data_IF_074879784072
#
_entry.id   IF_074879784072
#
_cell.length_a   1.000
_cell.length_b   1.000
_cell.length_c   1.000
_cell.angle_alpha   90.00
_cell.angle_beta   90.00
_cell.angle_gamma   90.00
#
_symmetry.space_group_name_H-M   'P 1'
#
loop_
_entity.id
_entity.type
_entity.pdbx_description
1 polymer ?
#
# COMPACT_ATOMS: atom_id res chain seq x y z
N UNK A 1 -69.64 -39.15 -15.47
CA UNK A 1 -68.64 -39.49 -14.71
C UNK A 1 -67.50 -37.96 -15.10
N UNK A 2 -67.30 -37.16 -14.15
CA UNK A 2 -66.23 -35.94 -14.29
C UNK A 2 -64.82 -36.36 -13.60
N UNK A 3 -64.12 -36.16 -14.32
CA UNK A 3 -62.48 -36.19 -14.11
C UNK A 3 -62.43 -34.90 -13.91
N UNK A 4 -61.81 -34.52 -12.29
CA UNK A 4 -61.08 -33.33 -12.16
C UNK A 4 -59.96 -33.34 -11.92
N UNK A 5 -59.04 -32.43 -12.99
CA UNK A 5 -58.04 -32.13 -12.98
C UNK A 5 -57.65 -31.12 -12.01
N UNK A 6 -56.80 -31.84 -11.24
CA UNK A 6 -55.39 -31.11 -10.32
C UNK A 6 -54.75 -30.12 -10.74
N UNK A 7 -54.22 -28.56 -11.19
CA UNK A 7 -53.42 -28.71 -11.55
C UNK A 7 -52.70 -27.74 -10.05
N UNK A 8 -51.52 -28.55 -10.08
CA UNK A 8 -50.31 -28.30 -8.87
C UNK A 8 -49.46 -26.92 -9.41
N UNK A 9 -49.98 -25.85 -8.65
CA UNK A 9 -49.18 -24.58 -8.65
C UNK A 9 -47.76 -24.27 -8.09
N UNK A 10 -46.13 -25.43 -8.71
CA UNK A 10 -44.90 -25.23 -8.16
C UNK A 10 -44.70 -23.98 -8.25
N UNK A 11 -44.66 -23.25 -6.82
CA UNK A 11 -44.12 -21.74 -6.93
C UNK A 11 -43.08 -21.68 -6.67
N UNK A 12 -41.62 -21.32 -7.79
CA UNK A 12 -40.39 -21.43 -7.60
C UNK A 12 -40.08 -20.07 -6.62
N UNK A 13 -39.90 -20.00 -5.59
CA UNK A 13 -39.26 -19.42 -4.80
C UNK A 13 -37.76 -18.89 -5.34
N UNK A 14 -37.45 -18.03 -6.30
CA UNK A 14 -36.23 -17.75 -6.47
C UNK A 14 -35.42 -16.35 -5.19
N UNK A 15 -34.76 -17.80 -4.41
CA UNK A 15 -33.90 -16.63 -3.77
C UNK A 15 -32.80 -15.84 -4.09
N UNK A 16 -32.87 -14.67 -5.03
CA UNK A 16 -31.81 -13.83 -5.18
C UNK A 16 -30.81 -13.33 -4.00
N UNK A 17 -29.80 -13.97 -3.71
CA UNK A 17 -28.48 -13.35 -3.06
C UNK A 17 -28.01 -12.66 -3.67
N UNK A 18 -28.55 -11.44 -3.21
CA UNK A 18 -28.19 -10.36 -3.63
C UNK A 18 -26.57 -10.23 -3.06
N UNK A 19 -25.83 -10.32 -4.22
CA UNK A 19 -24.02 -9.44 -4.09
C UNK A 19 -24.04 -8.30 -3.77
N UNK A 20 -23.88 -7.84 -2.24
CA UNK A 20 -23.79 -6.41 -2.35
C UNK A 20 -22.24 -6.28 -2.66
N UNK A 21 -22.13 -5.32 -3.70
CA UNK A 21 -20.63 -5.00 -4.57
C UNK A 21 -20.24 -4.11 -3.57
N UNK A 22 -19.24 -3.99 -2.64
CA UNK A 22 -19.39 -3.30 -1.28
C UNK A 22 -18.44 -2.22 -2.71
N UNK A 23 -18.74 -0.89 -2.39
CA UNK A 23 -17.79 0.39 -3.45
C UNK A 23 -16.61 0.19 -2.93
N UNK A 24 -15.34 0.02 -3.24
CA UNK A 24 -14.08 0.56 -3.14
C UNK A 24 -13.90 1.72 -2.63
N UNK A 25 -14.49 2.37 -1.79
CA UNK A 25 -14.66 3.82 -1.71
C UNK A 25 -14.38 3.81 -0.10
N UNK A 26 -13.99 4.00 0.66
CA UNK A 26 -13.38 4.24 1.84
C UNK A 26 -12.83 3.44 2.74
N UNK A 27 -12.30 2.42 2.32
CA UNK A 27 -11.57 1.49 2.87
C UNK A 27 -11.23 1.92 4.47
N UNK A 28 -11.16 1.95 5.84
CA UNK A 28 -10.57 2.59 6.58
C UNK A 28 -9.18 2.07 6.64
N UNK A 29 -8.05 3.36 6.94
CA UNK A 29 -6.80 3.01 7.33
C UNK A 29 -6.09 1.79 8.13
N UNK A 30 -5.75 0.62 7.46
CA UNK A 30 -5.58 -0.41 8.43
C UNK A 30 -4.66 0.34 9.83
N UNK A 31 -5.28 -0.21 10.71
CA UNK A 31 -4.48 -0.11 12.39
C UNK A 31 -3.43 -0.37 12.67
N UNK A 32 -2.45 -0.17 13.78
CA UNK A 32 -1.66 -0.81 14.58
C UNK A 32 -2.22 -2.33 15.05
N UNK A 33 -1.59 -3.19 14.85
CA UNK A 33 -1.97 -4.73 15.43
C UNK A 33 -2.93 -5.65 14.18
N UNK A 34 -2.86 -5.12 13.13
CA UNK A 34 -3.96 -5.52 12.05
C UNK A 34 -2.42 -5.85 11.16
N UNK A 35 -2.82 -7.46 10.77
CA UNK A 35 -2.24 -7.92 9.59
C UNK A 35 -2.37 -6.48 8.48
N UNK A 36 -1.33 -6.67 7.79
CA UNK A 36 -1.16 -5.77 6.71
C UNK A 36 -1.54 -5.90 5.03
N UNK A 37 -2.78 -5.77 4.60
CA UNK A 37 -3.43 -5.77 3.33
C UNK A 37 -2.46 -6.29 2.51
N UNK A 38 -2.54 -7.23 1.62
CA UNK A 38 -1.60 -7.93 0.96
C UNK A 38 -1.36 -7.23 -0.43
N UNK A 39 -0.50 -7.17 -0.94
CA UNK A 39 -0.87 -6.77 -2.38
C UNK A 39 0.73 -7.58 -3.61
N UNK A 40 0.12 -7.04 -4.72
CA UNK A 40 1.69 -7.14 -5.76
C UNK A 40 1.24 -6.25 -6.91
N UNK A 41 2.00 -5.42 -6.73
CA UNK A 41 2.46 -4.44 -7.83
C UNK A 41 3.87 -4.32 -8.39
N UNK A 42 4.01 -3.47 -9.99
CA UNK A 42 5.06 -3.79 -10.45
C UNK A 42 6.16 -2.70 -9.94
N UNK A 43 7.60 -2.90 -9.93
CA UNK A 43 8.36 -2.14 -9.85
C UNK A 43 8.41 -0.87 -10.77
N UNK A 44 10.10 -0.51 -11.00
CA UNK A 44 10.63 0.83 -11.71
C UNK A 44 11.28 -0.43 -12.30
N UNK A 45 12.04 -1.53 -12.38
CA UNK A 45 12.67 -2.47 -13.11
C UNK A 45 11.57 -3.12 -13.77
N UNK A 46 10.27 -2.94 -13.70
CA UNK A 46 9.10 -3.96 -14.30
C UNK A 46 9.16 -5.19 -13.96
N UNK A 47 9.58 -5.92 -12.08
CA UNK A 47 9.69 -6.86 -11.47
C UNK A 47 8.05 -7.00 -11.03
N UNK A 48 7.43 -8.14 -10.55
CA UNK A 48 6.32 -7.48 -9.80
C UNK A 48 6.70 -8.06 -8.22
N UNK A 49 6.33 -7.13 -7.68
CA UNK A 49 6.94 -7.17 -6.23
C UNK A 49 6.04 -7.59 -5.43
N UNK A 50 5.54 -8.68 -4.56
CA UNK A 50 4.62 -8.80 -3.13
C UNK A 50 4.97 -8.85 -1.99
N UNK A 51 4.12 -8.09 -1.51
CA UNK A 51 4.23 -7.89 0.22
C UNK A 51 4.92 -9.02 0.76
N UNK A 52 3.77 -10.40 0.77
CA UNK A 52 4.06 -11.28 1.15
C UNK A 52 5.63 -12.28 0.87
N UNK A 53 6.75 -11.94 0.09
CA UNK A 53 7.91 -12.15 -0.43
C UNK A 53 9.06 -11.46 1.16
N UNK A 54 8.52 -10.62 1.45
CA UNK A 54 9.13 -9.88 2.36
C UNK A 54 9.14 -10.39 4.10
N UNK A 55 8.55 -11.73 4.30
CA UNK A 55 8.29 -12.62 5.21
C UNK A 55 9.73 -12.79 5.92
N UNK A 56 9.47 -12.62 7.13
CA UNK A 56 11.28 -12.75 7.84
C UNK A 56 11.75 -11.00 7.99
N UNK A 57 11.21 -10.05 7.65
CA UNK A 57 11.43 -8.60 7.47
C UNK A 57 10.93 -7.93 7.93
N UNK A 58 11.42 -6.81 8.44
CA UNK A 58 10.55 -5.36 8.72
C UNK A 58 10.37 -5.05 7.34
N UNK A 59 9.20 -4.24 7.09
CA UNK A 59 8.72 -4.00 5.61
C UNK A 59 8.67 -2.30 6.35
N UNK A 60 9.31 -1.03 5.81
CA UNK A 60 8.90 -0.14 6.10
C UNK A 60 7.76 0.66 4.66
N UNK A 61 6.74 0.66 4.57
CA UNK A 61 6.30 0.94 3.56
C UNK A 61 5.16 2.58 3.74
N UNK A 62 6.17 3.17 2.83
CA UNK A 62 5.58 4.49 2.58
C UNK A 62 4.98 4.77 1.20
N UNK A 63 3.83 5.94 1.59
CA UNK A 63 2.84 6.13 0.08
C UNK A 63 3.45 8.00 0.20
N UNK A 64 3.40 7.99 -1.09
CA UNK A 64 4.01 9.63 -1.79
C UNK A 64 3.46 9.82 -2.57
N UNK A 65 3.08 11.38 -2.72
CA UNK A 65 2.16 11.90 -3.74
C UNK A 65 2.59 11.75 -4.96
N UNK A 66 3.75 11.92 -5.31
CA UNK A 66 4.15 12.02 -6.80
C UNK A 66 5.51 11.81 -7.22
N UNK A 67 6.03 11.56 -8.04
CA UNK A 67 7.51 11.29 -8.44
C UNK A 67 7.98 12.84 -8.71
N UNK A 68 9.75 13.31 -8.50
CA UNK A 68 10.31 14.52 -8.90
C UNK A 68 9.65 15.45 -8.42
N UNK A 69 8.58 15.36 -7.27
CA UNK A 69 8.39 16.63 -6.67
C UNK A 69 9.51 17.13 -5.20
N UNK A 70 9.50 18.27 -4.58
CA UNK A 70 10.29 18.46 -4.09
C UNK A 70 10.63 17.87 -2.75
N UNK A 71 9.09 17.56 -2.12
CA UNK A 71 9.17 17.11 -1.22
C UNK A 71 9.46 15.54 -1.02
N UNK A 72 8.60 14.96 -2.14
CA UNK A 72 8.86 13.38 -2.10
C UNK A 72 10.58 13.00 -2.43
N UNK A 73 11.52 13.47 -3.25
CA UNK A 73 12.75 13.79 -3.53
C UNK A 73 13.37 14.09 -2.17
N UNK A 74 13.20 14.84 -0.99
CA UNK A 74 14.06 14.96 0.26
C UNK A 74 13.66 13.72 0.51
N UNK A 75 12.09 13.28 0.75
CA UNK A 75 11.76 12.02 1.79
C UNK A 75 12.89 10.89 1.15
N UNK A 76 12.46 10.66 -0.42
CA UNK A 76 13.73 9.57 -1.00
C UNK A 76 14.94 9.36 -0.55
N UNK A 77 15.66 10.89 -0.85
CA UNK A 77 16.96 11.20 -0.34
C UNK A 77 17.58 10.60 0.89
N UNK A 78 16.63 11.07 2.14
CA UNK A 78 16.69 10.58 3.24
C UNK A 78 16.40 9.22 3.58
N UNK A 79 15.78 8.64 3.11
CA UNK A 79 15.95 7.09 2.59
C UNK A 79 17.09 6.27 2.50
N UNK A 80 17.57 6.71 1.29
CA UNK A 80 18.51 6.47 0.20
C UNK A 80 19.78 6.70 1.06
N UNK A 81 20.40 7.66 1.77
CA UNK A 81 21.06 8.41 2.77
C UNK A 81 21.13 6.91 3.73
N UNK A 82 19.83 6.68 4.35
CA UNK A 82 20.32 5.62 5.49
C UNK A 82 20.22 4.23 4.98
N UNK A 83 20.12 3.85 3.50
CA UNK A 83 19.30 2.32 3.17
C UNK A 83 20.36 1.28 4.02
N UNK A 84 21.56 2.17 4.58
CA UNK A 84 22.58 0.81 4.82
C UNK A 84 22.24 0.90 6.46
N UNK A 85 21.61 1.49 6.64
CA UNK A 85 21.08 1.07 8.56
C UNK A 85 19.98 0.24 8.67
N UNK A 86 18.92 0.78 7.45
CA UNK A 86 17.58 -0.40 6.73
C UNK A 86 18.31 -1.47 7.03
N UNK A 87 19.04 -1.84 6.05
CA UNK A 87 19.80 -2.94 5.73
C UNK A 87 20.31 -4.09 6.70
N UNK A 88 21.13 -3.33 7.58
CA UNK A 88 21.62 -3.95 8.73
C UNK A 88 20.49 -3.91 9.97
N UNK A 89 19.62 -3.02 9.78
CA UNK A 89 18.00 -3.28 10.58
C UNK A 89 17.56 -4.95 9.87
N UNK A 90 17.68 -5.61 8.86
CA UNK A 90 17.24 -6.26 8.23
C UNK A 90 15.60 -5.96 7.64
N UNK A 91 15.63 -4.95 7.73
CA UNK A 91 14.49 -4.10 6.78
C UNK A 91 14.23 -3.62 5.66
N UNK A 92 13.10 -3.60 5.29
CA UNK A 92 13.51 -3.59 3.44
C UNK A 92 12.34 -1.60 3.45
N UNK A 93 12.75 -0.98 2.37
CA UNK A 93 11.73 0.27 1.78
C UNK A 93 11.38 -0.06 0.70
N UNK A 94 9.63 -0.15 0.50
CA UNK A 94 8.87 0.18 -0.30
C UNK A 94 8.15 1.57 -0.58
N UNK A 95 8.33 2.48 -1.86
CA UNK A 95 8.18 3.73 -1.78
C UNK A 95 6.55 2.80 -2.71
N UNK A 96 5.53 3.33 -2.50
CA UNK A 96 4.53 3.26 -3.56
C UNK A 96 3.76 4.83 -3.64
N UNK A 97 3.39 4.95 -4.76
CA UNK A 97 2.83 5.95 -5.77
C UNK A 97 1.91 5.68 -6.39
N UNK A 98 0.83 6.38 -7.08
CA UNK A 98 -0.23 6.03 -8.45
C UNK A 98 0.87 6.63 -9.66
N UNK A 99 2.19 7.02 -10.11
CA UNK A 99 2.47 7.02 -10.83
C UNK A 99 3.15 5.62 -11.78
N UNK A 100 3.65 5.98 -12.83
CA UNK A 100 3.75 4.67 -13.57
C UNK A 100 5.44 4.16 -13.48
N UNK A 101 5.63 2.95 -13.36
CA UNK A 101 6.71 2.08 -13.90
C UNK A 101 7.98 3.11 -14.40
N UNK A 102 7.53 3.43 -15.55
CA UNK A 102 8.23 4.43 -16.29
C UNK A 102 8.78 5.68 -15.74
N UNK A 103 7.65 6.29 -14.81
CA UNK A 103 8.17 7.49 -14.24
C UNK A 103 9.14 7.06 -12.74
N UNK A 104 8.28 5.97 -12.57
CA UNK A 104 9.43 5.63 -10.86
C UNK A 104 10.85 5.13 -11.55
N UNK A 105 11.25 4.56 -12.70
CA UNK A 105 12.33 4.12 -13.43
C UNK A 105 13.09 5.72 -13.60
N UNK A 106 12.46 6.80 -13.86
CA UNK A 106 12.82 8.11 -14.20
C UNK A 106 13.39 8.51 -13.01
N UNK A 107 12.64 9.14 -11.95
CA UNK A 107 13.04 9.35 -10.18
C UNK A 107 14.23 8.52 -10.22
N UNK A 108 14.05 7.01 -10.27
CA UNK A 108 15.42 6.33 -9.19
C UNK A 108 16.33 6.65 -10.17
N UNK A 109 16.77 6.53 -11.38
CA UNK A 109 17.75 7.11 -12.38
C UNK A 109 18.03 8.70 -12.02
N UNK A 110 17.41 9.23 -11.95
CA UNK A 110 17.62 11.03 -11.82
C UNK A 110 18.08 11.38 -10.25
N UNK A 111 17.58 10.65 -9.52
CA UNK A 111 18.39 10.96 -7.95
C UNK A 111 18.91 9.56 -7.87
N UNK A 112 19.35 8.52 -7.96
CA UNK A 112 20.19 7.62 -7.75
C UNK A 112 19.59 6.79 -6.50
N UNK A 113 17.78 6.47 -6.71
CA UNK A 113 17.25 6.08 -5.87
C UNK A 113 17.71 3.98 -6.35
N UNK A 114 18.29 3.31 -5.00
CA UNK A 114 18.41 1.94 -4.98
C UNK A 114 17.24 0.87 -4.60
N UNK A 115 16.32 1.67 -3.61
CA UNK A 115 15.70 0.95 -3.18
C UNK A 115 14.37 0.94 -3.88
N UNK A 116 13.17 0.28 -3.75
CA UNK A 116 12.25 -0.32 -4.80
C UNK A 116 10.68 1.07 -4.50
N UNK A 117 11.15 1.42 -5.97
CA UNK A 117 9.24 2.30 -6.07
C UNK A 117 8.27 1.46 -6.32
N UNK A 118 7.16 1.42 -6.02
CA UNK A 118 5.72 0.35 -6.79
C UNK A 118 4.96 1.38 -7.11
N UNK A 119 4.30 0.62 -8.20
CA UNK A 119 3.28 1.73 -9.12
C UNK A 119 1.81 1.29 -8.83
N UNK A 120 1.18 2.05 -8.65
CA UNK A 120 0.17 1.94 -8.22
C UNK A 120 -1.12 2.70 -9.23
N UNK A 121 -1.33 2.59 -10.20
CA UNK A 121 -1.93 3.41 -11.19
C UNK A 121 -3.20 3.10 -11.01
N UNK A 122 -3.78 1.91 -10.14
CA UNK A 122 -5.42 1.54 -10.24
C UNK A 122 -5.53 2.58 -9.08
N UNK A 123 -4.71 2.50 -8.04
CA UNK A 123 -5.16 3.39 -6.71
C UNK A 123 -5.64 2.29 -5.97
N UNK A 124 -5.62 0.93 -6.24
CA UNK A 124 -5.86 -0.26 -5.24
C UNK A 124 -5.19 -0.36 -3.88
N UNK A 125 -4.26 0.09 -3.85
CA UNK A 125 -3.05 -0.59 -2.76
C UNK A 125 -3.20 1.17 -2.13
N UNK A 126 -3.10 1.88 -2.80
CA UNK A 126 -3.25 3.51 -1.66
C UNK A 126 -4.72 3.22 -1.13
N UNK A 127 -5.66 3.34 -1.84
CA UNK A 127 -7.04 3.03 -1.04
C UNK A 127 -7.51 1.85 -0.06
N UNK A 128 -7.06 0.67 0.03
CA UNK A 128 -6.98 -0.69 0.77
C UNK A 128 -5.75 -0.14 1.91
N UNK A 129 -4.84 1.04 1.94
CA UNK A 129 -4.38 1.12 2.95
C UNK A 129 -4.82 2.91 3.36
N UNK A 130 -6.23 3.47 3.03
CA UNK A 130 -6.50 4.83 3.81
C UNK A 130 -5.63 5.41 2.78
N UNK A 131 -4.65 5.08 2.26
CA UNK A 131 -4.11 6.15 1.41
C UNK A 131 -4.19 7.41 0.47
N UNK A 132 -5.74 7.17 0.10
CA UNK A 132 -5.49 8.06 -1.16
C UNK A 132 -6.20 9.62 -0.40
N UNK A 133 -5.52 10.17 -1.73
CA UNK A 133 -5.62 11.65 -1.63
C UNK A 133 -6.02 12.33 -2.73
N UNK A 134 -6.15 13.60 -2.71
CA UNK A 134 -6.48 14.65 -3.56
C UNK A 134 -5.73 15.77 -3.59
N UNK A 135 -5.06 16.67 -5.18
CA UNK A 135 -4.66 17.31 -5.06
C UNK A 135 -4.78 18.05 -6.04
N UNK A 136 -6.07 19.29 -6.55
CA UNK A 136 -6.90 19.59 -7.41
C UNK A 136 -7.80 18.14 -7.95
N UNK A 137 -8.02 18.08 -9.24
CA UNK A 137 -8.60 16.88 -9.58
C UNK A 137 -7.96 15.95 -9.70
N UNK A 138 -6.51 16.07 -9.24
CA UNK A 138 -5.55 14.72 -9.33
C UNK A 138 -6.00 13.90 -8.32
N UNK A 139 -6.05 12.38 -8.41
CA UNK A 139 -6.00 11.89 -7.59
C UNK A 139 -4.60 11.61 -7.58
N UNK A 140 -3.78 11.06 -5.67
CA UNK A 140 -2.51 11.06 -5.53
C UNK A 140 -2.56 9.87 -4.06
N UNK A 141 -1.44 10.00 -3.68
CA UNK A 141 -1.07 9.04 -2.69
C UNK A 141 -0.87 10.13 -1.46
N UNK A 142 -1.54 9.85 0.14
CA UNK A 142 -1.30 10.96 0.50
C UNK A 142 0.18 10.13 1.15
N UNK A 143 0.76 11.35 2.50
CA UNK A 143 2.15 10.72 2.95
C UNK A 143 2.07 10.06 3.99
N UNK A 144 1.59 9.06 3.80
CA UNK A 144 1.66 8.08 4.85
C UNK A 144 2.42 6.74 4.93
N UNK A 145 2.74 6.26 6.35
CA UNK A 145 4.12 5.38 6.12
C UNK A 145 3.49 4.29 7.17
N UNK A 146 3.65 2.92 6.85
CA UNK A 146 3.38 1.55 8.04
C UNK A 146 4.64 1.29 7.51
N UNK A 147 4.96 0.94 9.39
CA UNK A 147 5.96 -0.09 9.80
C UNK A 147 5.60 -1.83 9.82
N UNK A 148 5.65 -2.33 9.58
CA UNK A 148 5.02 -3.92 9.06
C UNK A 148 6.54 -4.77 9.73
N UNK A 149 5.86 -5.61 10.61
CA UNK A 149 7.48 -6.47 11.51
C UNK A 149 7.53 -7.62 10.85
N UNK A 150 8.10 -8.46 11.03
CA UNK A 150 8.54 -9.90 9.90
C UNK A 150 7.22 -10.89 9.85
N UNK A 151 6.43 -10.73 10.63
CA UNK A 151 4.95 -11.53 11.03
C UNK A 151 4.28 -10.89 9.86
N UNK A 152 4.30 -9.42 9.48
CA UNK A 152 3.12 -8.97 8.43
C UNK A 152 2.08 -8.14 9.69
N UNK A 153 2.41 -7.90 10.23
CA UNK A 153 1.88 -6.87 10.96
C UNK A 153 1.93 -5.75 11.08
N UNK A 154 1.03 -4.58 11.05
CA UNK A 154 1.54 -3.31 10.99
C UNK A 154 1.89 -3.18 13.08
N UNK A 155 3.00 -2.22 13.26
CA UNK A 155 3.54 -1.97 14.08
C UNK A 155 3.54 -0.55 15.00
N UNK A 156 3.42 -0.16 13.73
CA UNK A 156 3.25 1.95 14.01
C UNK A 156 2.93 2.36 12.51
N UNK A 157 2.03 3.26 13.02
CA UNK A 157 1.76 4.11 11.82
C UNK A 157 1.86 5.62 11.73
N UNK A 158 2.39 6.30 10.52
CA UNK A 158 2.71 7.78 10.55
C UNK A 158 1.48 8.09 9.57
N UNK A 159 1.05 9.62 9.77
CA UNK A 159 -0.04 10.22 8.82
C UNK A 159 0.57 11.78 8.62
N UNK A 160 0.52 11.96 7.57
CA UNK A 160 0.94 13.15 7.24
C UNK A 160 2.26 14.05 7.44
N UNK A 161 3.14 12.49 7.25
CA UNK A 161 4.58 12.75 7.43
C UNK A 161 5.47 13.71 7.27
N UNK A 162 6.32 14.50 7.61
CA UNK A 162 7.50 15.24 7.69
C UNK A 162 8.51 14.54 6.46
N UNK A 163 8.81 14.57 5.59
CA UNK A 163 9.93 14.37 4.68
C UNK A 163 11.13 14.84 5.06
N UNK A 164 11.45 15.18 5.59
CA UNK A 164 12.73 15.75 6.25
C UNK A 164 13.50 14.80 7.10
N UNK A 165 12.68 14.63 8.36
CA UNK A 165 13.05 13.86 9.46
C UNK A 165 12.69 12.63 9.40
N UNK A 166 12.01 11.96 8.50
CA UNK A 166 11.39 10.40 9.11
C UNK A 166 11.74 9.24 8.23
N UNK A 167 13.24 9.64 7.83
CA UNK A 167 13.84 8.27 7.57
C UNK A 167 14.62 7.93 9.12
N UNK A 168 14.39 8.64 9.54
CA UNK A 168 15.41 8.99 10.73
C UNK A 168 14.33 8.21 12.45
N UNK A 169 13.01 8.80 11.91
CA UNK A 169 12.19 8.43 12.98
C UNK A 169 11.75 7.00 12.76
N UNK A 170 11.59 6.15 11.67
CA UNK A 170 11.30 5.04 11.16
C UNK A 170 12.41 3.83 11.95
N UNK A 171 13.77 4.65 11.68
CA UNK A 171 15.05 3.84 12.12
C UNK A 171 14.79 3.57 13.59
N UNK A 172 14.12 4.91 14.28
CA UNK A 172 14.21 4.81 15.97
C UNK A 172 13.13 3.73 16.45
N UNK A 173 11.76 3.69 15.99
CA UNK A 173 10.74 3.03 15.71
C UNK A 173 11.31 1.41 15.94
N UNK A 174 11.67 0.95 14.67
CA UNK A 174 12.46 -0.44 14.38
C UNK A 174 13.51 -0.44 15.78
N UNK A 175 14.19 0.13 15.80
CA UNK A 175 15.14 0.08 17.41
C UNK A 175 14.07 -0.14 18.48
N UNK A 176 13.33 0.35 18.74
CA UNK A 176 12.52 0.27 20.33
C UNK A 176 11.74 -1.15 19.73
N UNK A 177 11.13 -1.43 18.61
CA UNK A 177 10.65 -2.67 18.62
C UNK A 177 11.28 -4.18 18.46
N UNK A 178 13.13 -3.92 18.37
CA UNK A 178 14.14 -5.07 18.33
C UNK A 178 14.38 -4.93 19.87
N UNK A 179 14.10 -4.19 21.09
CA UNK A 179 14.45 -4.11 22.27
C UNK A 179 13.59 -5.35 23.13
#
# INVERSE_FOLDING_TARGET
VKKAVLFALAVVLVLSVGFATVRAADQPMPTVGQVAPTFTLPSQDGSQISLDSFRGKWVVLYFYPKDMTKGCTIEAHNFQRDQAKFDADNAVILGVSVDTPDSHKEFCTKEGLTFRLLADPDHKVVDAYGSLGHFGPMTIASRNTFLIDPHGKIVKEWVKVDPSVHSEEVLAAIADFKK
#
